data_IF_109543587586
#
_entry.id   IF_109543587586
#
_cell.length_a   1.000
_cell.length_b   1.000
_cell.length_c   1.000
_cell.angle_alpha   90.00
_cell.angle_beta   90.00
_cell.angle_gamma   90.00
#
_symmetry.space_group_name_H-M   'P 1'
#
loop_
_entity.id
_entity.type
_entity.pdbx_description
1 polymer ?
#
# COMPACT_ATOMS: atom_id res chain seq x y z
N UNK A 1 -19.92 1.42 14.35
CA UNK A 1 -18.76 2.16 13.56
C UNK A 1 -17.30 2.08 14.57
N UNK A 2 -16.74 1.03 14.54
CA UNK A 2 -16.02 1.25 15.17
C UNK A 2 -14.70 2.61 14.85
N UNK A 3 -14.49 3.43 15.68
CA UNK A 3 -13.46 5.04 15.36
C UNK A 3 -11.88 4.40 15.24
N UNK A 4 -11.73 5.05 14.16
CA UNK A 4 -9.92 5.35 14.06
C UNK A 4 -9.49 6.27 14.34
N UNK A 5 -9.10 6.75 15.15
CA UNK A 5 -8.56 8.19 15.68
C UNK A 5 -6.97 8.15 14.68
N UNK A 6 -6.14 9.73 13.57
CA UNK A 6 -5.65 9.08 12.83
C UNK A 6 -4.59 10.67 13.38
N UNK A 7 -3.63 10.11 13.31
CA UNK A 7 -2.78 11.71 13.73
C UNK A 7 -2.21 12.40 12.33
N UNK A 8 -1.62 13.89 12.29
CA UNK A 8 -1.59 14.42 11.47
C UNK A 8 -0.27 13.55 10.69
N UNK A 9 0.44 13.16 11.52
CA UNK A 9 1.70 12.58 10.85
C UNK A 9 1.64 11.12 10.14
N UNK A 10 0.55 10.58 10.18
CA UNK A 10 -0.08 9.51 9.58
C UNK A 10 -1.00 9.90 7.95
N UNK A 11 -2.16 11.10 8.20
CA UNK A 11 -2.23 11.92 7.17
C UNK A 11 -1.71 11.97 6.24
N UNK A 12 0.16 12.98 7.00
CA UNK A 12 0.36 13.03 5.64
C UNK A 12 1.13 12.21 4.93
N UNK A 13 1.29 11.13 5.65
CA UNK A 13 2.35 9.80 4.79
C UNK A 13 1.05 9.11 3.62
N UNK A 14 -0.50 9.05 4.54
CA UNK A 14 -1.55 8.90 3.68
C UNK A 14 -1.48 9.31 2.46
N UNK A 15 -1.30 10.81 2.08
CA UNK A 15 -1.37 12.02 1.34
C UNK A 15 0.16 12.04 0.55
N UNK A 16 0.42 11.59 1.04
CA UNK A 16 2.66 10.94 0.25
C UNK A 16 1.98 10.00 -0.57
N UNK A 17 1.39 9.03 -0.33
CA UNK A 17 1.07 8.26 -0.97
C UNK A 17 0.04 7.89 -2.52
N UNK A 18 -1.17 9.03 -1.58
CA UNK A 18 -1.76 9.25 -2.82
C UNK A 18 -1.38 10.18 -4.01
N UNK A 19 -0.21 11.04 -3.60
CA UNK A 19 0.07 11.72 -4.37
C UNK A 19 1.67 10.78 -5.36
N UNK A 20 1.97 9.90 -4.97
CA UNK A 20 3.24 9.32 -5.68
C UNK A 20 2.11 8.61 -6.64
N UNK A 21 0.83 7.53 -6.07
CA UNK A 21 0.05 6.84 -7.36
C UNK A 21 -0.58 7.58 -8.33
N UNK A 22 -0.74 9.13 -8.51
CA UNK A 22 -1.37 9.48 -9.52
C UNK A 22 0.27 9.77 -10.69
N UNK A 23 0.99 9.53 -9.88
CA UNK A 23 2.42 9.91 -11.07
C UNK A 23 2.98 8.11 -11.24
N UNK A 24 2.78 7.30 -11.27
CA UNK A 24 3.39 5.38 -10.71
C UNK A 24 3.00 5.42 -12.15
N UNK A 25 4.19 5.27 -12.60
CA UNK A 25 4.12 4.71 -13.97
C UNK A 25 3.53 3.21 -14.54
N UNK A 26 2.66 2.93 -15.35
CA UNK A 26 2.17 2.06 -15.39
C UNK A 26 3.10 0.46 -15.94
N UNK A 27 3.91 1.22 -16.22
CA UNK A 27 5.05 -0.02 -17.04
C UNK A 27 5.90 -0.67 -15.35
N UNK A 28 5.31 -0.60 -14.31
CA UNK A 28 5.45 -1.14 -12.98
C UNK A 28 4.27 -1.20 -11.96
N UNK A 29 4.82 -2.75 -11.28
CA UNK A 29 3.70 -2.52 -9.94
C UNK A 29 4.56 -2.53 -8.49
N UNK A 30 3.63 -2.23 -7.78
CA UNK A 30 3.68 -2.32 -6.34
C UNK A 30 3.25 -3.57 -5.74
N UNK A 31 3.52 -4.23 -5.05
CA UNK A 31 3.30 -5.55 -4.87
C UNK A 31 3.41 -5.48 -2.90
N UNK A 32 2.52 -5.81 -2.37
CA UNK A 32 3.13 -6.13 -0.70
C UNK A 32 3.70 -7.74 -0.72
N UNK A 33 4.69 -8.35 -0.29
CA UNK A 33 5.09 -9.67 -0.12
C UNK A 33 6.10 -9.34 1.69
N UNK A 34 5.60 -10.32 2.14
CA UNK A 34 5.84 -10.77 3.09
C UNK A 34 6.68 -9.86 4.06
N UNK A 35 6.21 -8.70 4.58
CA UNK A 35 6.61 -7.22 5.58
C UNK A 35 7.07 -6.50 4.77
N UNK A 36 7.05 -6.36 3.10
CA UNK A 36 8.20 -5.71 2.49
C UNK A 36 6.81 -5.15 1.24
N UNK A 37 7.26 -3.77 0.58
CA UNK A 37 6.56 -3.54 -0.63
C UNK A 37 7.72 -3.85 -1.87
N UNK A 38 7.37 -4.65 -2.95
CA UNK A 38 8.33 -5.01 -3.97
C UNK A 38 7.92 -4.01 -5.34
N UNK A 39 8.43 -3.52 -6.05
CA UNK A 39 8.32 -3.16 -7.00
C UNK A 39 8.46 -4.05 -8.23
N UNK A 40 7.70 -4.25 -9.16
CA UNK A 40 8.04 -5.41 -10.15
C UNK A 40 7.61 -4.59 -11.51
N UNK A 41 8.61 -4.74 -12.45
CA UNK A 41 8.48 -4.42 -14.00
C UNK A 41 7.78 -4.97 -14.75
N UNK A 42 6.49 -4.32 -15.74
CA UNK A 42 6.03 -5.14 -16.25
C UNK A 42 7.08 -5.43 -17.74
N UNK A 43 6.88 -6.82 -18.14
CA UNK A 43 8.47 -7.66 -18.78
C UNK A 43 7.42 -7.88 -20.24
N UNK A 44 7.90 -8.95 -21.32
CA UNK A 44 7.33 -9.19 -22.08
C UNK A 44 6.79 -10.58 -21.95
N UNK A 45 5.23 -10.58 -22.62
CA UNK A 45 4.39 -12.43 -22.24
C UNK A 45 3.79 -11.78 -21.39
N UNK A 46 3.50 -10.69 -20.66
CA UNK A 46 2.52 -11.05 -19.03
C UNK A 46 3.40 -11.15 -18.20
N UNK A 47 4.60 -11.22 -18.43
CA UNK A 47 5.37 -11.79 -16.94
C UNK A 47 5.67 -10.41 -16.27
N UNK A 48 6.36 -10.63 -15.27
CA UNK A 48 7.07 -9.55 -14.05
C UNK A 48 8.08 -9.91 -13.74
N UNK A 49 8.75 -8.77 -13.91
CA UNK A 49 10.65 -8.89 -13.36
C UNK A 49 10.38 -8.37 -11.84
N UNK A 50 11.39 -8.67 -11.17
CA UNK A 50 11.97 -8.12 -9.80
C UNK A 50 12.69 -6.81 -9.76
N UNK A 51 12.51 -5.69 -9.47
CA UNK A 51 13.09 -4.66 -9.60
C UNK A 51 14.04 -4.10 -8.27
N UNK A 52 13.09 -4.22 -7.17
CA UNK A 52 13.92 -3.79 -5.88
C UNK A 52 13.08 -3.73 -4.57
N UNK A 53 13.27 -4.08 -3.58
CA UNK A 53 12.49 -3.69 -2.27
C UNK A 53 12.46 -2.50 -1.94
N UNK A 54 11.03 -1.85 -1.41
CA UNK A 54 11.50 -1.10 -0.37
C UNK A 54 10.91 -1.34 0.54
N UNK A 55 11.81 -1.13 1.85
CA UNK A 55 11.73 -1.06 3.36
C UNK A 55 10.77 -0.17 3.96
N UNK A 56 11.03 0.20 4.96
CA UNK A 56 10.07 0.95 6.15
C UNK A 56 8.75 1.08 6.37
N UNK A 57 7.64 0.72 5.06
CA UNK A 57 6.51 0.68 5.26
C UNK A 57 5.47 -0.96 5.53
N UNK A 58 5.70 -1.00 6.96
CA UNK A 58 5.06 -2.08 7.23
C UNK A 58 3.66 -2.57 6.40
N UNK A 59 3.46 -3.89 5.61
CA UNK A 59 3.15 -4.47 5.23
C UNK A 59 2.36 -6.09 5.29
N UNK A 60 1.54 -6.57 5.61
CA UNK A 60 1.59 -7.64 5.38
C UNK A 60 1.49 -8.99 4.85
N UNK A 61 1.80 -8.51 2.78
CA UNK A 61 1.00 -8.91 1.70
C UNK A 61 -0.01 -9.94 1.71
N UNK A 62 -1.17 -9.51 2.75
CA UNK A 62 -2.21 -10.09 2.55
C UNK A 62 -3.38 -9.64 1.93
N UNK A 63 -4.52 -10.58 1.25
CA UNK A 63 -5.62 -10.12 1.12
C UNK A 63 -6.65 -10.10 2.32
N UNK A 64 -7.39 -8.45 2.12
CA UNK A 64 -8.12 -8.82 3.20
C UNK A 64 -8.99 -9.31 3.79
N UNK A 65 -9.71 -10.25 2.80
CA UNK A 65 -10.69 -11.10 3.23
C UNK A 65 -10.04 -12.49 3.60
N UNK A 66 -9.00 -12.43 4.14
CA UNK A 66 -8.16 -13.39 4.96
C UNK A 66 -8.01 -12.93 6.60
N UNK A 67 -8.76 -11.94 6.78
CA UNK A 67 -8.40 -11.65 8.09
C UNK A 67 -9.95 -10.67 8.55
N UNK A 68 -9.98 -10.87 10.15
CA UNK A 68 -11.27 -9.53 10.20
C UNK A 68 -10.80 -8.56 9.98
N UNK A 69 -11.03 -7.71 8.61
CA UNK A 69 -11.31 -6.29 8.34
C UNK A 69 -12.24 -5.77 9.01
N UNK A 70 -12.25 -5.02 9.70
CA UNK A 70 -13.69 -4.27 10.27
C UNK A 70 -13.36 -3.10 9.01
N UNK A 71 -14.60 -3.28 7.93
CA UNK A 71 -14.39 -2.17 6.83
C UNK A 71 -15.82 -0.91 7.50
N UNK A 72 -16.40 -1.16 8.57
CA UNK A 72 -17.42 -0.04 9.80
C UNK A 72 -16.79 0.42 10.44
N UNK A 73 -15.35 1.20 9.57
CA UNK A 73 -14.70 2.37 10.42
C UNK A 73 -15.11 3.98 10.24
N UNK A 74 -15.17 4.90 11.24
CA UNK A 74 -15.49 6.45 11.29
C UNK A 74 -13.99 6.45 11.08
N UNK A 75 -13.20 7.15 10.48
CA UNK A 75 -12.24 7.65 10.45
C UNK A 75 -11.92 9.54 10.83
N UNK A 76 -11.38 9.48 12.09
CA UNK A 76 -11.77 10.97 12.81
C UNK A 76 -10.25 11.65 12.65
N UNK A 77 -9.64 12.27 12.57
CA UNK A 77 -8.82 13.41 12.37
C UNK A 77 -8.16 14.24 13.23
N UNK A 78 -7.60 13.88 13.77
CA UNK A 78 -6.87 14.72 15.30
C UNK A 78 -5.89 16.20 14.91
#
# INVERSE_FOLDING_TARGET
MNEVIITKEEEKAIASLERLAKKWPDSISLFSWSGTLVVMKHIEDGRLGYITTIEGIPNDGGDPSDGEVDSDVEVIYE
#
